data_IF_010765688148
#
_entry.id   IF_010765688148
#
_cell.length_a   1.000
_cell.length_b   1.000
_cell.length_c   1.000
_cell.angle_alpha   90.00
_cell.angle_beta   90.00
_cell.angle_gamma   90.00
#
_symmetry.space_group_name_H-M   'P 1'
#
loop_
_entity.id
_entity.type
_entity.pdbx_description
1 polymer ?
#
# COMPACT_ATOMS: atom_id res chain seq x y z
N UNK A 1 4.94 1.34 18.81
CA UNK A 1 4.49 2.43 18.37
C UNK A 1 3.72 1.51 17.09
N UNK A 2 2.66 2.01 17.10
CA UNK A 2 2.57 1.37 15.44
C UNK A 2 3.07 2.17 14.32
N UNK A 3 3.29 1.19 13.46
CA UNK A 3 3.80 1.46 12.08
C UNK A 3 2.72 2.20 11.38
N UNK A 4 3.25 3.51 10.16
CA UNK A 4 2.66 3.98 9.41
C UNK A 4 1.81 3.68 8.59
N UNK A 5 0.66 3.43 7.56
CA UNK A 5 0.65 2.58 6.41
C UNK A 5 0.54 4.48 5.48
N UNK A 6 0.51 3.16 3.76
CA UNK A 6 0.79 4.38 2.99
C UNK A 6 0.19 5.92 3.09
N UNK A 7 -1.10 5.53 3.42
CA UNK A 7 -1.79 7.28 3.11
C UNK A 7 -1.53 7.88 4.01
N UNK A 8 -1.39 7.62 5.68
CA UNK A 8 -0.64 8.26 6.52
C UNK A 8 0.80 9.38 5.86
N UNK A 9 1.50 8.21 5.45
CA UNK A 9 2.82 8.44 5.37
C UNK A 9 2.92 9.72 3.67
N UNK A 10 2.25 9.15 2.91
CA UNK A 10 1.89 10.07 1.46
C UNK A 10 0.97 11.36 2.43
N UNK A 11 0.38 11.23 2.65
CA UNK A 11 -1.49 12.04 3.08
C UNK A 11 -1.99 12.45 1.82
N UNK A 12 -1.85 10.93 0.67
CA UNK A 12 -3.15 11.37 -0.67
C UNK A 12 -4.21 11.27 -0.24
N UNK A 13 -4.90 10.94 1.06
CA UNK A 13 -6.44 11.49 1.26
C UNK A 13 -7.56 10.52 1.19
N UNK A 14 -6.95 8.82 0.23
CA UNK A 14 -7.95 8.16 -0.22
C UNK A 14 -7.89 7.61 1.06
N UNK A 15 -7.83 7.39 2.32
CA UNK A 15 -8.18 6.17 3.61
C UNK A 15 -9.26 6.36 3.48
N UNK A 16 -10.31 5.72 4.07
CA UNK A 16 -11.53 5.48 4.31
C UNK A 16 -12.27 6.95 5.11
N UNK A 17 -13.12 7.82 4.43
CA UNK A 17 -13.47 8.98 5.35
C UNK A 17 -12.35 10.12 4.70
N UNK A 18 -11.56 9.76 4.03
CA UNK A 18 -10.13 10.93 3.65
C UNK A 18 -10.79 11.88 2.34
N UNK A 19 -10.27 12.87 2.23
CA UNK A 19 -10.54 14.26 1.45
C UNK A 19 -10.78 13.77 0.25
N UNK A 20 -9.85 12.82 -0.73
CA UNK A 20 -9.84 12.86 -1.60
C UNK A 20 -10.83 11.86 -2.26
N UNK A 21 -11.86 10.61 -1.22
CA UNK A 21 -12.29 9.73 -1.65
C UNK A 21 -13.35 9.68 -2.45
N UNK A 22 -13.93 11.29 -2.51
CA UNK A 22 -14.78 11.59 -3.21
C UNK A 22 -14.62 11.57 -4.85
N UNK A 23 -13.15 12.26 -5.59
CA UNK A 23 -13.03 12.45 -6.30
C UNK A 23 -12.41 11.04 -7.25
N UNK A 24 -11.64 10.26 -6.04
CA UNK A 24 -10.59 9.53 -6.75
C UNK A 24 -10.56 7.72 -6.18
N UNK A 25 -12.20 7.96 -5.57
CA UNK A 25 -12.37 6.90 -4.42
C UNK A 25 -11.46 6.20 -3.24
N UNK A 26 -12.35 5.80 -2.89
CA UNK A 26 -11.11 4.99 -1.46
C UNK A 26 -9.92 4.29 -1.96
N UNK A 27 -9.02 4.41 -1.44
CA UNK A 27 -7.84 3.64 -2.15
C UNK A 27 -8.70 1.61 -1.75
N UNK A 28 -7.97 0.80 -2.41
CA UNK A 28 -7.86 -0.79 -2.41
C UNK A 28 -6.93 -0.99 -1.22
N UNK A 29 -6.06 -0.02 -0.80
CA UNK A 29 -4.82 -0.83 -0.16
C UNK A 29 -5.31 -0.22 1.24
N UNK A 30 -6.04 0.57 1.37
CA UNK A 30 -7.07 1.00 2.71
C UNK A 30 -8.29 0.08 3.27
N UNK A 31 -8.99 -0.37 2.05
CA UNK A 31 -9.62 -1.73 2.54
C UNK A 31 -9.54 -2.99 2.41
N UNK A 32 -8.29 -3.01 2.08
CA UNK A 32 -7.76 -4.63 1.70
C UNK A 32 -7.90 -5.40 3.24
N UNK A 33 -8.30 -5.89 4.07
CA UNK A 33 -8.48 -6.58 4.93
C UNK A 33 -7.65 -7.66 5.17
N UNK A 34 -7.77 -8.61 3.77
CA UNK A 34 -6.86 -10.05 4.05
C UNK A 34 -5.11 -9.83 4.12
N UNK A 35 -4.61 -8.55 4.05
CA UNK A 35 -3.54 -7.62 3.98
C UNK A 35 -3.14 -7.40 5.47
N UNK A 36 -4.23 -7.03 6.51
CA UNK A 36 -4.50 -6.47 7.57
C UNK A 36 -2.93 -7.30 8.53
N UNK A 37 -2.59 -6.76 8.71
CA UNK A 37 -1.19 -7.04 9.81
C UNK A 37 0.12 -7.57 9.08
N UNK A 38 0.24 -7.32 7.55
CA UNK A 38 1.17 -7.51 6.88
C UNK A 38 2.25 -6.59 6.84
N UNK A 39 3.38 -6.89 7.29
CA UNK A 39 4.70 -5.80 7.64
C UNK A 39 4.11 -5.09 8.95
N UNK A 40 3.50 -5.50 9.50
CA UNK A 40 3.09 -4.74 10.79
C UNK A 40 1.95 -3.23 10.66
N UNK A 41 1.33 -3.78 9.72
CA UNK A 41 0.34 -2.33 8.52
C UNK A 41 -0.92 -2.64 9.11
N UNK A 42 -2.10 -1.70 8.88
CA UNK A 42 -3.07 -2.07 8.56
C UNK A 42 -4.22 -2.27 7.22
N UNK A 43 -5.07 -2.96 7.68
CA UNK A 43 -5.54 -3.60 5.74
C UNK A 43 -4.06 -3.70 5.04
N UNK A 44 -4.28 -3.24 3.88
CA UNK A 44 -2.85 -3.13 2.85
C UNK A 44 -2.02 -2.24 2.98
N UNK A 45 -1.91 -1.04 4.05
CA UNK A 45 -1.29 -0.31 4.28
C UNK A 45 -0.33 -0.17 3.88
N UNK A 46 0.68 -1.05 4.46
CA UNK A 46 2.48 -1.66 4.47
C UNK A 46 2.28 -2.84 3.12
N UNK A 47 1.11 -3.14 2.36
CA UNK A 47 1.24 -4.42 1.52
C UNK A 47 1.24 -3.77 0.06
N UNK A 48 0.74 -2.04 0.29
CA UNK A 48 0.24 -1.54 -0.80
C UNK A 48 1.13 -1.92 -2.27
N UNK A 49 2.16 -2.05 -2.42
CA UNK A 49 2.80 -2.47 -3.47
C UNK A 49 2.24 -3.98 -4.22
N UNK A 50 2.13 -4.61 -3.87
CA UNK A 50 0.89 -5.67 -4.05
C UNK A 50 -0.42 -5.93 -4.32
N UNK A 51 -1.16 -5.02 -3.80
CA UNK A 51 -2.67 -4.79 -4.06
C UNK A 51 -2.36 -3.70 -5.46
N UNK A 52 -3.36 -4.25 -6.24
CA UNK A 52 -3.95 -4.22 -7.44
C UNK A 52 -4.58 -2.98 -7.42
N UNK A 53 -4.52 -1.75 -8.13
CA UNK A 53 -5.89 -0.98 -8.23
C UNK A 53 -5.30 0.67 -7.28
N UNK A 54 -4.27 0.41 -6.57
CA UNK A 54 -3.85 1.13 -5.54
C UNK A 54 -3.23 2.05 -6.49
N UNK A 55 -3.49 3.62 -6.08
CA UNK A 55 -3.23 4.90 -7.03
C UNK A 55 -2.23 5.51 -6.30
N UNK A 56 -1.45 6.47 -6.30
CA UNK A 56 -0.85 7.19 -5.41
C UNK A 56 -0.68 8.81 -6.27
N UNK A 57 -1.91 9.41 -5.81
CA UNK A 57 -2.34 10.47 -6.55
C UNK A 57 -1.03 11.58 -6.84
N UNK A 58 0.14 11.35 -5.57
CA UNK A 58 0.83 12.26 -5.67
C UNK A 58 1.86 12.15 -6.59
N UNK A 59 1.88 11.09 -6.83
CA UNK A 59 3.11 11.06 -8.08
C UNK A 59 2.19 11.63 -9.63
N UNK A 60 1.11 11.59 -9.41
CA UNK A 60 0.00 12.19 -10.46
C UNK A 60 0.98 13.73 -11.81
N UNK A 61 1.78 14.26 -11.39
CA UNK A 61 2.48 14.99 -11.92
C UNK A 61 3.13 14.56 -13.34
N UNK A 62 3.18 13.10 -13.06
CA UNK A 62 3.68 12.17 -14.16
C UNK A 62 2.62 11.01 -14.84
N UNK A 63 1.76 11.70 -15.93
CA UNK A 63 0.55 10.40 -16.11
C UNK A 63 1.09 9.23 -16.61
N UNK A 64 1.00 8.44 -15.44
CA UNK A 64 1.27 6.86 -16.58
C UNK A 64 0.55 5.53 -15.25
N UNK A 65 -0.43 4.58 -15.93
CA UNK A 65 -0.77 3.23 -15.46
C UNK A 65 -0.15 2.58 -14.80
N UNK A 66 1.15 2.42 -14.83
CA UNK A 66 2.14 1.75 -14.69
C UNK A 66 2.78 1.08 -13.49
N UNK A 67 1.79 0.70 -12.19
CA UNK A 67 2.05 0.78 -11.12
C UNK A 67 3.47 0.40 -10.74
N UNK A 68 4.29 -1.01 -11.27
CA UNK A 68 5.16 -1.11 -10.78
C UNK A 68 6.57 -0.28 -11.18
N UNK A 69 6.57 0.30 -12.35
CA UNK A 69 7.91 1.28 -12.14
C UNK A 69 7.78 2.63 -11.39
N UNK A 70 6.54 3.14 -11.07
CA UNK A 70 6.27 4.03 -9.95
C UNK A 70 6.31 3.75 -8.25
N UNK A 71 6.66 2.13 -8.04
CA UNK A 71 6.98 1.88 -6.66
C UNK A 71 8.97 1.97 -6.38
N UNK A 72 9.54 1.95 -7.60
CA UNK A 72 10.90 2.51 -7.49
C UNK A 72 11.57 3.55 -7.24
N UNK A 73 10.35 4.80 -7.42
CA UNK A 73 10.99 6.09 -6.87
C UNK A 73 9.60 6.48 -5.87
N UNK A 74 8.74 5.65 -5.05
CA UNK A 74 7.99 5.79 -4.13
C UNK A 74 9.18 5.46 -2.46
N UNK A 75 8.71 6.75 -1.74
CA UNK A 75 9.98 6.54 -1.01
C UNK A 75 9.55 5.71 0.50
N UNK A 76 7.99 5.86 0.28
CA UNK A 76 7.23 4.72 1.36
C UNK A 76 7.86 3.50 0.75
N UNK A 77 7.70 2.81 -0.57
CA UNK A 77 8.49 1.83 -0.61
C UNK A 77 9.56 1.28 -0.15
N UNK A 78 10.53 2.34 -0.75
CA UNK A 78 11.65 2.33 -0.29
C UNK A 78 12.32 2.65 1.08
N UNK A 79 11.32 2.85 2.07
CA UNK A 79 10.98 2.94 3.91
C UNK A 79 10.69 1.27 4.10
N UNK A 80 9.87 0.83 3.50
CA UNK A 80 9.38 -0.27 3.70
C UNK A 80 10.51 -1.65 3.38
N UNK A 81 11.06 -1.41 1.88
CA UNK A 81 12.16 -2.26 2.00
C UNK A 81 13.53 -2.09 2.90
N UNK A 82 13.48 -0.92 2.85
CA UNK A 82 14.84 -0.71 4.44
C UNK A 82 14.38 -1.76 5.59
N UNK A 83 13.08 -1.51 5.98
CA UNK A 83 12.50 -1.98 7.51
C UNK A 83 12.24 -3.39 7.51
N UNK A 84 12.02 -4.09 6.34
CA UNK A 84 11.74 -5.41 5.80
C UNK A 84 12.14 -6.16 4.79
N UNK A 85 13.80 -5.97 4.57
CA UNK A 85 14.48 -6.39 4.00
C UNK A 85 14.74 -7.66 3.95
N UNK A 86 14.23 -8.45 3.07
CA UNK A 86 13.96 -10.00 2.61
C UNK A 86 13.03 -10.71 3.10
N UNK A 87 11.92 -9.97 3.72
CA UNK A 87 10.65 -10.34 4.13
C UNK A 87 8.92 -9.79 3.24
N UNK A 88 9.45 -8.70 2.24
CA UNK A 88 8.96 -7.71 1.37
C UNK A 88 9.19 -8.94 -0.12
N UNK A 89 8.53 -10.05 0.11
CA UNK A 89 8.21 -11.06 -1.20
C UNK A 89 6.94 -11.41 -1.98
N UNK A 90 6.80 -11.35 -2.93
CA UNK A 90 5.39 -11.86 -3.75
C UNK A 90 4.91 -12.54 -3.05
N UNK A 91 5.91 -13.93 -2.99
CA UNK A 91 5.57 -15.49 -2.58
C UNK A 91 5.25 -15.14 -0.98
N UNK A 92 5.96 -14.34 0.05
CA UNK A 92 5.83 -14.23 0.99
C UNK A 92 4.10 -13.44 1.66
N UNK A 93 4.17 -12.59 0.67
CA UNK A 93 2.56 -11.87 0.70
C UNK A 93 1.43 -12.78 0.05
N UNK A 94 1.56 -13.55 -0.70
CA UNK A 94 0.15 -14.73 -0.85
C UNK A 94 0.33 -15.80 -0.44
N UNK A 95 1.62 -16.12 0.39
CA UNK A 95 1.39 -17.26 1.72
C UNK A 95 1.06 -16.74 2.75
N UNK A 96 1.29 -15.47 2.91
CA UNK A 96 0.02 -14.96 4.33
C UNK A 96 -1.25 -14.68 3.49
N UNK A 97 -1.64 -14.13 2.44
CA UNK A 97 -3.04 -13.88 2.30
C UNK A 97 -3.61 -15.57 2.25
N UNK A 98 -2.89 -16.25 1.74
CA UNK A 98 -3.62 -17.90 1.50
C UNK A 98 -3.86 -18.12 3.37
N UNK A 99 -3.07 -18.05 4.19
CA UNK A 99 -3.46 -18.42 4.97
C UNK A 99 -4.18 -17.81 6.83
N UNK A 100 -4.58 -16.53 5.98
CA UNK A 100 -5.52 -15.76 6.89
C UNK A 100 -7.55 -15.74 6.01
N UNK A 101 -7.18 -16.29 4.72
CA UNK A 101 -8.63 -16.79 4.21
C UNK A 101 -8.58 -18.26 4.54
N UNK A 102 -8.49 -18.68 5.14
CA UNK A 102 -7.92 -20.28 5.43
C UNK A 102 -8.77 -20.45 7.42
#
# INVERSE_FOLDING_TARGET
MAKQNCWEFLKCGREPGGKNTDIYGVCPAATFTDADGFCGGKNGGRACVYITGTFCPELLTKTHREKFKNCEVCDFYKLLRKEHEGEMSVLRFDDYIRKKRK
#
